data_IF_197286540147
#
_entry.id   IF_197286540147
#
_cell.length_a   1.000
_cell.length_b   1.000
_cell.length_c   1.000
_cell.angle_alpha   90.00
_cell.angle_beta   90.00
_cell.angle_gamma   90.00
#
_symmetry.space_group_name_H-M   'P 1'
#
loop_
_entity.id
_entity.type
_entity.pdbx_description
1 polymer ?
#
# COMPACT_ATOMS: atom_id res chain seq x y z
N UNK A 1 8.01 -0.85 -20.72
CA UNK A 1 8.28 -0.65 -21.51
C UNK A 1 8.21 1.13 -21.91
N UNK A 2 9.17 1.97 -22.34
CA UNK A 2 8.95 3.13 -22.93
C UNK A 2 8.20 3.41 -24.16
N UNK A 3 7.69 4.39 -24.71
CA UNK A 3 6.99 4.34 -25.92
C UNK A 3 8.05 4.03 -27.28
N UNK A 4 8.78 4.65 -27.10
CA UNK A 4 9.87 4.28 -28.27
C UNK A 4 10.73 2.95 -28.15
N UNK A 5 11.14 2.41 -27.02
CA UNK A 5 11.38 1.20 -27.26
C UNK A 5 10.04 -0.19 -27.68
N UNK A 6 8.62 0.72 -27.53
CA UNK A 6 7.81 -0.28 -27.77
C UNK A 6 7.71 -0.28 -29.26
N UNK A 7 8.16 1.13 -29.78
CA UNK A 7 8.10 0.93 -31.66
C UNK A 7 9.05 0.49 -32.13
N UNK A 8 10.12 0.58 -31.33
CA UNK A 8 11.20 -0.43 -32.00
C UNK A 8 11.30 -1.72 -32.10
N UNK A 9 10.53 -2.46 -30.64
CA UNK A 9 10.63 -4.13 -31.14
C UNK A 9 9.60 -4.42 -31.80
N UNK A 10 7.97 -3.53 -31.62
CA UNK A 10 6.98 -4.20 -32.37
C UNK A 10 6.75 -3.59 -33.25
N UNK A 11 7.29 -2.63 -33.90
CA UNK A 11 7.03 -1.67 -34.76
C UNK A 11 5.28 -0.83 -35.04
N UNK A 12 5.18 -0.17 -33.87
CA UNK A 12 4.07 -0.29 -33.61
C UNK A 12 3.74 0.66 -32.23
N UNK A 13 3.01 1.91 -32.45
CA UNK A 13 2.97 2.57 -30.88
C UNK A 13 1.86 1.66 -29.79
N UNK A 14 2.54 1.85 -28.89
CA UNK A 14 2.19 1.33 -27.50
C UNK A 14 0.43 1.61 -26.97
N UNK A 15 0.32 2.80 -27.03
CA UNK A 15 -1.10 2.72 -26.68
C UNK A 15 -2.32 2.05 -27.97
N UNK A 16 -1.99 1.87 -28.93
CA UNK A 16 -2.41 0.97 -30.22
C UNK A 16 -2.14 -0.29 -29.87
N UNK A 17 -1.32 -1.10 -29.70
CA UNK A 17 -0.92 -2.61 -29.18
C UNK A 17 -1.86 -2.52 -27.79
N UNK A 18 -1.76 -1.79 -26.79
CA UNK A 18 -2.50 -1.76 -25.47
C UNK A 18 -3.73 -2.33 -25.41
N UNK A 19 -4.32 -1.08 -26.48
CA UNK A 19 -5.71 -0.90 -26.82
C UNK A 19 -5.77 -2.74 -27.37
N UNK A 20 -5.52 -2.61 -28.75
CA UNK A 20 -5.68 -4.10 -29.29
C UNK A 20 -5.64 -5.40 -28.25
N UNK A 21 -4.53 -5.14 -27.51
CA UNK A 21 -3.84 -6.62 -26.87
C UNK A 21 -5.51 -6.44 -25.75
N UNK A 22 -5.91 -5.40 -25.31
CA UNK A 22 -6.84 -5.62 -23.57
C UNK A 22 -8.19 -5.75 -24.56
N UNK A 23 -8.55 -5.66 -25.50
CA UNK A 23 -9.64 -5.72 -26.43
C UNK A 23 -9.97 -7.51 -26.69
N UNK A 24 -8.59 -7.69 -27.84
CA UNK A 24 -8.32 -9.31 -27.92
C UNK A 24 -8.77 -10.24 -26.73
N UNK A 25 -8.00 -9.93 -25.72
CA UNK A 25 -7.77 -10.28 -24.34
C UNK A 25 -9.13 -10.57 -23.57
N UNK A 26 -10.06 -9.24 -23.86
CA UNK A 26 -11.34 -9.97 -23.20
C UNK A 26 -12.57 -10.14 -24.21
N UNK A 27 -12.18 -10.03 -25.36
CA UNK A 27 -12.97 -11.04 -26.43
C UNK A 27 -12.90 -12.35 -26.25
N UNK A 28 -11.73 -12.98 -26.21
CA UNK A 28 -10.78 -14.36 -25.99
C UNK A 28 -12.16 -14.52 -24.63
N UNK A 29 -11.93 -13.79 -23.50
CA UNK A 29 -12.54 -14.09 -22.18
C UNK A 29 -13.83 -14.18 -21.84
N UNK A 30 -14.57 -14.03 -23.01
CA UNK A 30 -16.03 -13.57 -23.35
C UNK A 30 -16.38 -14.14 -23.98
N UNK A 31 -15.61 -15.29 -24.80
CA UNK A 31 -16.17 -16.46 -25.36
C UNK A 31 -15.85 -17.95 -24.38
N UNK A 32 -15.67 -17.82 -23.21
CA UNK A 32 -15.98 -18.26 -22.42
C UNK A 32 -16.92 -18.47 -21.69
N UNK A 33 -16.88 -19.54 -20.82
CA UNK A 33 -18.31 -20.13 -19.81
C UNK A 33 -17.89 -18.95 -18.54
N UNK A 34 -17.67 -18.05 -18.43
CA UNK A 34 -16.12 -17.31 -17.32
C UNK A 34 -17.65 -17.67 -15.37
N UNK A 35 -18.87 -17.32 -15.91
CA UNK A 35 -19.42 -17.53 -14.68
C UNK A 35 -19.84 -19.23 -14.00
N UNK A 36 -19.73 -20.10 -15.29
CA UNK A 36 -19.89 -21.73 -15.02
C UNK A 36 -18.28 -22.21 -14.89
N UNK A 37 -17.44 -22.28 -15.28
CA UNK A 37 -16.26 -22.28 -15.31
C UNK A 37 -15.86 -23.20 -14.34
N UNK A 38 -15.10 -23.89 -14.74
CA UNK A 38 -14.00 -25.05 -13.68
C UNK A 38 -12.70 -25.16 -14.19
N UNK A 39 -12.58 -24.31 -15.19
CA UNK A 39 -11.23 -24.18 -15.93
C UNK A 39 -9.80 -22.60 -15.59
N UNK A 40 -8.97 -23.29 -14.78
CA UNK A 40 -7.81 -22.49 -13.88
C UNK A 40 -7.02 -21.50 -14.63
N UNK A 41 -7.00 -22.21 -16.08
CA UNK A 41 -6.64 -21.12 -16.93
C UNK A 41 -7.41 -20.37 -17.60
N UNK A 42 -8.36 -20.18 -17.43
CA UNK A 42 -10.22 -18.93 -17.16
C UNK A 42 -10.00 -18.00 -16.35
N UNK A 43 -9.60 -18.85 -15.07
CA UNK A 43 -9.58 -17.88 -13.40
C UNK A 43 -8.39 -17.13 -13.82
N UNK A 44 -7.20 -17.70 -14.31
CA UNK A 44 -5.59 -17.13 -14.07
C UNK A 44 -6.28 -15.76 -15.01
N UNK A 45 -6.40 -16.57 -16.62
CA UNK A 45 -6.54 -15.19 -17.53
C UNK A 45 -7.35 -14.29 -16.99
N UNK A 46 -8.79 -14.44 -16.32
CA UNK A 46 -9.19 -13.06 -15.86
C UNK A 46 -8.27 -12.26 -15.07
N UNK A 47 -7.75 -13.06 -13.58
CA UNK A 47 -7.08 -12.76 -12.98
C UNK A 47 -5.57 -11.71 -13.17
N UNK A 48 -4.78 -12.32 -14.29
CA UNK A 48 -3.78 -11.56 -14.71
C UNK A 48 -4.45 -10.09 -15.56
N UNK A 49 -5.89 -10.27 -16.20
CA UNK A 49 -6.53 -8.66 -16.70
C UNK A 49 -7.05 -7.89 -15.81
N UNK A 50 -7.29 -8.46 -14.14
CA UNK A 50 -7.73 -7.54 -13.25
C UNK A 50 -6.41 -6.96 -13.07
N UNK A 51 -5.09 -7.55 -12.58
CA UNK A 51 -3.77 -7.33 -12.45
C UNK A 51 -3.46 -6.03 -13.38
N UNK A 52 -3.85 -6.04 -14.41
CA UNK A 52 -3.18 -4.29 -14.88
C UNK A 52 -3.62 -3.18 -15.19
N UNK A 53 -4.75 -3.37 -14.63
CA UNK A 53 -5.43 -1.77 -13.96
C UNK A 53 -6.93 -2.26 -12.80
N UNK A 54 -5.81 -2.60 -11.39
CA UNK A 54 -6.65 -3.39 -10.39
C UNK A 54 -7.47 -2.11 -10.45
N UNK A 55 -7.40 -1.01 -10.56
CA UNK A 55 -8.48 0.20 -10.16
C UNK A 55 -9.76 0.47 -11.30
N UNK A 56 -9.40 -0.02 -12.01
CA UNK A 56 -10.70 -0.04 -13.10
C UNK A 56 -12.29 0.02 -12.87
N UNK A 57 -13.09 0.36 -12.94
CA UNK A 57 -14.65 -0.09 -12.57
C UNK A 57 -15.02 -1.55 -13.15
N UNK A 58 -14.14 -2.14 -14.14
CA UNK A 58 -14.36 -3.19 -14.40
C UNK A 58 -13.70 -4.26 -13.61
N UNK A 59 -12.33 -4.48 -13.24
CA UNK A 59 -11.57 -4.96 -12.09
C UNK A 59 -11.83 -4.78 -10.72
N UNK A 60 -12.79 -3.91 -10.19
CA UNK A 60 -13.26 -3.78 -8.95
C UNK A 60 -14.66 -5.20 -8.94
N UNK A 61 -15.02 -4.86 -9.91
CA UNK A 61 -16.37 -5.75 -10.47
C UNK A 61 -15.66 -7.25 -10.81
N UNK A 62 -15.01 -7.31 -11.46
CA UNK A 62 -14.21 -8.52 -11.98
C UNK A 62 -13.82 -9.59 -10.61
N UNK A 63 -12.86 -8.69 -9.47
CA UNK A 63 -12.71 -9.42 -8.80
C UNK A 63 -13.63 -9.80 -7.92
N UNK A 64 -14.51 -9.24 -7.82
CA UNK A 64 -15.84 -10.09 -7.21
C UNK A 64 -16.37 -11.27 -7.60
N UNK A 65 -16.23 -11.24 -8.98
CA UNK A 65 -16.59 -12.87 -9.63
C UNK A 65 -15.33 -13.97 -9.67
N UNK A 66 -13.99 -13.25 -10.15
CA UNK A 66 -13.26 -14.37 -9.47
C UNK A 66 -12.78 -14.97 -8.30
N UNK A 67 -13.32 -14.30 -6.78
CA UNK A 67 -13.82 -14.78 -5.82
C UNK A 67 -14.24 -15.58 -5.32
N UNK A 68 -16.03 -15.42 -6.55
CA UNK A 68 -17.03 -16.46 -6.48
C UNK A 68 -16.54 -17.69 -7.39
N UNK A 69 -15.39 -17.96 -8.26
CA UNK A 69 -15.31 -18.82 -9.53
C UNK A 69 -14.19 -19.40 -8.31
N UNK A 70 -12.98 -19.13 -7.54
CA UNK A 70 -12.35 -19.67 -6.97
C UNK A 70 -12.98 -20.23 -5.66
N UNK A 71 -14.24 -19.57 -5.21
CA UNK A 71 -14.68 -21.02 -4.13
C UNK A 71 -15.89 -21.52 -4.54
N UNK A 72 -16.35 -21.52 -6.05
CA UNK A 72 -17.22 -22.77 -6.73
C UNK A 72 -16.15 -23.80 -6.51
N UNK A 73 -15.02 -23.51 -7.15
CA UNK A 73 -13.43 -24.09 -7.54
C UNK A 73 -13.20 -24.95 -6.30
N UNK A 74 -13.38 -24.62 -5.01
CA UNK A 74 -12.68 -24.91 -3.41
C UNK A 74 -11.71 -24.57 -3.64
N UNK A 75 -10.24 -23.50 -4.40
CA UNK A 75 -9.46 -23.35 -4.33
C UNK A 75 -8.91 -22.59 -2.52
N UNK A 76 -10.39 -21.81 -2.09
CA UNK A 76 -9.66 -21.76 -0.80
C UNK A 76 -9.75 -22.65 0.43
N UNK A 77 -9.86 -23.85 0.26
CA UNK A 77 -9.67 -25.30 1.02
C UNK A 77 -8.26 -26.03 1.17
N UNK A 78 -8.11 -26.40 2.28
CA UNK A 78 -7.00 -26.73 3.01
C UNK A 78 -6.97 -28.30 2.09
N UNK A 79 -7.73 -29.13 1.71
CA UNK A 79 -8.08 -30.37 0.67
C UNK A 79 -6.90 -30.51 -0.47
N UNK A 80 -5.82 -31.64 0.14
CA UNK A 80 -5.13 -31.94 -0.35
C UNK A 80 -6.05 -33.60 -1.39
N UNK A 81 -6.43 -32.86 -2.65
CA UNK A 81 -6.47 -33.77 -3.42
C UNK A 81 -4.70 -34.92 -3.99
N UNK A 82 -4.76 -36.26 -3.09
CA UNK A 82 -3.88 -36.93 -3.25
C UNK A 82 -3.53 -37.29 -5.11
N UNK A 83 -4.54 -37.79 -5.78
CA UNK A 83 -4.46 -38.22 -7.10
C UNK A 83 -3.54 -36.47 -7.72
N UNK A 84 -3.85 -35.35 -7.53
CA UNK A 84 -3.41 -34.13 -8.12
C UNK A 84 -2.20 -33.82 -8.29
N UNK A 85 -1.21 -33.78 -9.27
CA UNK A 85 0.11 -33.39 -9.44
C UNK A 85 0.17 -32.09 -8.48
N UNK A 86 1.80 -31.98 -8.15
CA UNK A 86 1.98 -31.07 -7.12
C UNK A 86 1.78 -29.35 -7.51
N UNK A 87 2.64 -29.42 -9.07
CA UNK A 87 2.34 -28.26 -9.85
C UNK A 87 1.17 -27.44 -9.86
N UNK A 88 0.03 -28.29 -10.25
CA UNK A 88 -1.45 -27.76 -10.63
C UNK A 88 -1.98 -27.54 -8.85
N UNK A 89 -1.48 -27.76 -7.75
CA UNK A 89 -1.75 -27.64 -5.99
C UNK A 89 -1.35 -26.54 -6.18
N UNK A 90 0.23 -26.06 -6.29
CA UNK A 90 0.69 -25.32 -6.10
C UNK A 90 0.22 -23.93 -6.96
N UNK A 91 -0.18 -24.42 -8.19
CA UNK A 91 -0.93 -22.77 -8.95
C UNK A 91 -2.10 -22.58 -8.32
N UNK A 92 -3.11 -23.59 -7.63
CA UNK A 92 -4.14 -23.49 -7.18
C UNK A 92 -4.07 -22.49 -5.83
N UNK A 93 -3.36 -22.49 -5.21
CA UNK A 93 -2.80 -21.78 -3.83
C UNK A 93 -2.34 -20.73 -4.23
N UNK A 94 -1.37 -20.86 -5.23
CA UNK A 94 -0.58 -19.09 -5.26
C UNK A 94 -2.04 -18.51 -5.94
N UNK A 95 -2.67 -18.95 -6.77
CA UNK A 95 -3.66 -18.26 -7.50
C UNK A 95 -4.86 -17.83 -6.92
N UNK A 96 -5.40 -18.90 -5.61
CA UNK A 96 -6.26 -18.05 -4.37
C UNK A 96 -5.42 -17.05 -3.62
N UNK A 97 -4.32 -17.45 -3.29
CA UNK A 97 -3.54 -16.32 -2.63
C UNK A 97 -3.64 -14.77 -3.07
N UNK A 98 -3.51 -14.86 -4.47
CA UNK A 98 -3.77 -13.61 -5.22
C UNK A 98 -4.84 -13.17 -5.41
N UNK A 99 -6.15 -14.29 -5.50
CA UNK A 99 -7.58 -13.11 -5.67
C UNK A 99 -7.81 -12.69 -5.16
N UNK A 100 -7.49 -13.34 -3.50
CA UNK A 100 -7.73 -13.33 -1.72
C UNK A 100 -7.14 -11.81 -1.95
N UNK A 101 -5.91 -11.26 -2.20
CA UNK A 101 -5.01 -10.24 -2.22
C UNK A 101 -5.23 -9.20 -2.78
N UNK A 102 -6.30 -9.06 -3.76
CA UNK A 102 -7.13 -8.33 -4.71
C UNK A 102 -8.79 -7.93 -4.35
N UNK A 103 -9.77 -8.97 -3.98
CA UNK A 103 -10.44 -8.90 -3.30
C UNK A 103 -10.20 -7.84 -1.84
N UNK A 104 -9.05 -8.46 -0.87
CA UNK A 104 -8.64 -7.26 0.16
C UNK A 104 -8.56 -5.82 -0.09
N UNK A 105 -8.13 -5.53 -1.22
CA UNK A 105 -8.08 -4.32 -1.68
C UNK A 105 -8.93 -3.32 -2.47
N UNK A 106 -9.64 -3.93 -2.95
CA UNK A 106 -11.15 -3.12 -3.14
C UNK A 106 -11.99 -3.46 -2.18
N UNK A 107 -12.07 -4.45 -1.42
CA UNK A 107 -12.91 -3.98 0.00
C UNK A 107 -12.55 -2.83 0.70
N UNK A 108 -11.40 -2.94 1.38
CA UNK A 108 -10.25 -1.39 1.49
C UNK A 108 -11.12 -0.47 0.94
N UNK A 109 -10.83 -0.33 -0.19
CA UNK A 109 -11.14 0.88 -0.77
C UNK A 109 -12.37 1.48 -0.60
N UNK A 110 -13.09 0.53 -0.61
CA UNK A 110 -14.66 0.51 -0.37
C UNK A 110 -15.46 0.54 1.03
N UNK A 111 -14.09 0.81 1.95
CA UNK A 111 -14.63 1.02 3.15
C UNK A 111 -15.05 -0.48 4.10
N UNK A 112 -14.68 -1.53 3.19
CA UNK A 112 -15.77 -2.96 3.62
C UNK A 112 -14.59 -3.51 4.39
N UNK A 113 -14.74 -4.15 5.36
CA UNK A 113 -13.43 -5.52 5.85
C UNK A 113 -13.70 -6.75 5.46
N UNK A 114 -12.67 -7.80 5.29
CA UNK A 114 -13.04 -8.76 4.42
C UNK A 114 -13.83 -9.48 5.26
N UNK A 115 -14.69 -10.62 4.78
CA UNK A 115 -15.40 -11.56 5.61
C UNK A 115 -14.87 -13.07 6.12
N UNK A 116 -15.36 -13.27 7.31
CA UNK A 116 -14.70 -14.75 7.19
C UNK A 116 -14.44 -15.92 6.02
N UNK A 117 -15.69 -15.89 4.83
CA UNK A 117 -15.68 -16.82 3.89
C UNK A 117 -14.27 -16.24 2.86
N UNK A 118 -13.91 -15.26 2.90
CA UNK A 118 -12.81 -14.32 2.41
C UNK A 118 -11.14 -14.87 2.63
N UNK A 119 -11.37 -15.96 3.98
CA UNK A 119 -10.31 -16.36 4.96
C UNK A 119 -9.54 -17.86 4.12
N UNK A 120 -10.63 -18.60 4.12
CA UNK A 120 -9.98 -20.30 3.25
C UNK A 120 -9.48 -20.80 4.48
N UNK A 121 -9.08 -22.05 4.11
CA UNK A 121 -8.07 -22.62 5.09
C UNK A 121 -7.27 -23.00 4.40
N UNK A 122 -6.69 -22.96 2.96
CA UNK A 122 -5.76 -22.94 2.23
C UNK A 122 -4.56 -23.02 3.01
N UNK A 123 -3.40 -23.84 2.86
CA UNK A 123 -1.89 -23.48 2.87
C UNK A 123 -1.23 -22.11 2.55
N UNK A 124 -0.41 -21.69 3.01
CA UNK A 124 1.02 -20.65 2.17
C UNK A 124 1.25 -21.48 1.11
N UNK A 125 1.66 -20.72 -0.25
CA UNK A 125 2.09 -21.08 -1.16
C UNK A 125 3.84 -21.64 -0.57
N UNK A 126 4.32 -22.30 -1.34
CA UNK A 126 5.91 -23.17 -1.16
C UNK A 126 6.76 -21.76 -1.07
N UNK A 127 7.65 -21.72 -0.50
CA UNK A 127 8.84 -21.55 -0.87
C UNK A 127 9.91 -21.78 -1.47
N UNK A 128 9.69 -21.69 -3.01
CA UNK A 128 10.09 -22.07 -4.12
C UNK A 128 10.60 -21.11 -5.24
N UNK A 129 11.39 -21.45 -6.30
CA UNK A 129 12.13 -20.30 -7.43
C UNK A 129 11.22 -21.21 -7.90
N UNK A 130 10.91 -20.38 -9.31
CA UNK A 130 9.83 -20.93 -10.58
C UNK A 130 10.89 -21.69 -11.07
N UNK A 131 11.93 -21.83 -11.37
CA UNK A 131 12.89 -22.60 -11.93
C UNK A 131 12.94 -23.97 -11.12
N UNK A 132 12.50 -24.42 -9.78
CA UNK A 132 12.09 -25.64 -9.00
C UNK A 132 10.99 -25.97 -9.32
N UNK A 133 10.03 -25.46 -9.90
CA UNK A 133 8.91 -26.17 -10.65
C UNK A 133 8.82 -26.72 -12.20
N UNK A 134 8.21 -27.70 -12.22
CA UNK A 134 8.53 -28.48 -13.13
C UNK A 134 6.46 -28.38 -13.87
N UNK A 135 6.12 -28.24 -14.60
CA UNK A 135 4.60 -28.65 -15.34
C UNK A 135 3.97 -30.44 -14.61
N UNK A 136 5.14 -31.09 -15.02
CA UNK A 136 4.69 -32.98 -14.91
C UNK A 136 5.07 -33.46 -13.34
N UNK A 137 5.65 -32.32 -12.39
CA UNK A 137 6.01 -32.58 -11.33
C UNK A 137 4.89 -33.42 -10.17
N UNK A 138 5.05 -34.50 -9.73
CA UNK A 138 3.96 -35.00 -9.20
C UNK A 138 4.01 -34.69 -7.70
N UNK A 139 5.24 -34.94 -7.22
CA UNK A 139 5.79 -34.44 -5.74
C UNK A 139 6.57 -32.60 -5.46
N UNK A 140 6.26 -32.08 -4.20
CA UNK A 140 6.71 -31.16 -3.70
C UNK A 140 8.85 -31.46 -4.05
N UNK A 141 9.53 -30.42 -4.43
CA UNK A 141 10.71 -30.29 -3.91
C UNK A 141 11.33 -30.68 -3.11
N UNK A 142 12.30 -31.63 -2.97
CA UNK A 142 12.97 -32.48 -1.66
C UNK A 142 13.39 -31.24 -1.29
N UNK A 143 13.80 -30.14 -0.92
CA UNK A 143 14.34 -29.57 -0.10
C UNK A 143 13.69 -28.24 -0.36
N UNK A 144 12.78 -27.80 0.46
CA UNK A 144 13.08 -26.20 1.14
C UNK A 144 13.69 -25.24 1.45
N UNK A 145 14.26 -24.43 0.38
CA UNK A 145 14.65 -23.30 0.75
C UNK A 145 14.38 -22.25 2.02
N UNK A 146 15.65 -22.43 2.26
CA UNK A 146 15.75 -21.72 4.20
C UNK A 146 15.70 -20.20 3.53
N UNK A 147 16.82 -20.12 2.38
CA UNK A 147 16.95 -18.53 1.82
C UNK A 147 15.98 -17.93 0.81
N UNK A 148 15.64 -16.81 1.06
CA UNK A 148 15.17 -16.13 0.29
C UNK A 148 15.00 -16.69 -1.13
N UNK A 149 13.61 -16.88 -1.87
CA UNK A 149 12.97 -16.80 -3.34
C UNK A 149 12.60 -15.89 -3.83
N UNK A 150 11.81 -16.21 -5.23
CA UNK A 150 11.01 -15.28 -5.65
C UNK A 150 9.96 -14.99 -5.10
N UNK A 151 9.64 -15.63 -4.15
CA UNK A 151 7.66 -16.27 -3.49
C UNK A 151 8.20 -14.88 -1.83
N UNK A 152 9.54 -14.73 -1.73
CA UNK A 152 9.49 -13.77 -0.63
C UNK A 152 8.96 -13.03 0.08
N UNK A 153 8.64 -11.64 -0.67
CA UNK A 153 7.51 -10.91 -0.52
C UNK A 153 6.04 -11.89 -0.52
N UNK A 154 5.60 -12.03 -1.39
CA UNK A 154 4.33 -12.67 -1.61
C UNK A 154 4.11 -13.93 0.22
N UNK A 155 5.00 -14.55 0.05
CA UNK A 155 4.90 -14.82 1.84
C UNK A 155 5.09 -14.12 2.82
N UNK A 156 5.46 -13.13 3.51
CA UNK A 156 5.61 -12.30 4.45
C UNK A 156 4.35 -11.80 4.17
N UNK A 157 3.98 -11.05 3.27
CA UNK A 157 2.29 -10.74 3.00
C UNK A 157 1.07 -11.87 3.45
N UNK A 158 1.38 -13.02 2.95
CA UNK A 158 0.48 -13.99 3.60
C UNK A 158 1.03 -14.25 4.86
N UNK A 159 1.99 -14.04 5.57
CA UNK A 159 2.16 -14.58 7.21
C UNK A 159 1.69 -13.90 7.86
N UNK A 160 1.50 -12.40 7.20
CA UNK A 160 0.73 -11.53 8.36
C UNK A 160 -0.45 -11.50 8.62
N UNK A 161 -1.03 -11.92 7.51
CA UNK A 161 -2.40 -12.49 7.37
C UNK A 161 -2.81 -13.61 8.38
N UNK A 162 -2.00 -14.38 8.33
CA UNK A 162 -2.07 -15.42 8.67
C UNK A 162 -1.72 -15.63 10.28
N UNK A 163 -0.35 -14.58 10.58
CA UNK A 163 -0.54 -14.18 11.90
C UNK A 163 -1.56 -13.11 12.77
N UNK A 164 -2.52 -12.41 11.92
CA UNK A 164 -4.02 -12.52 12.48
C UNK A 164 -4.80 -13.10 12.65
N UNK A 165 -4.61 -14.09 11.98
CA UNK A 165 -5.67 -15.00 12.47
C UNK A 165 -5.66 -16.21 13.53
N UNK A 166 -4.01 -16.46 13.67
CA UNK A 166 -3.32 -17.48 14.66
C UNK A 166 -3.21 -16.89 15.87
N UNK A 167 -2.88 -15.40 15.99
CA UNK A 167 -2.38 -14.84 16.98
C UNK A 167 -3.69 -15.12 18.25
N UNK A 168 -3.06 -15.67 19.53
CA UNK A 168 -3.59 -15.41 20.87
C UNK A 168 -4.34 -13.65 21.25
N UNK A 169 -4.14 -12.78 20.81
CA UNK A 169 -4.42 -11.32 20.80
C UNK A 169 -5.88 -11.82 19.88
N UNK A 170 -6.39 -12.23 19.27
CA UNK A 170 -7.27 -12.22 18.09
C UNK A 170 -8.12 -13.62 18.20
N UNK A 171 -7.84 -14.28 18.90
CA UNK A 171 -8.24 -15.76 19.20
C UNK A 171 -10.13 -15.69 19.91
N UNK A 172 -10.42 -16.44 19.60
CA UNK A 172 -12.01 -16.53 20.01
C UNK A 172 -13.05 -15.64 19.34
N UNK A 173 -12.99 -14.61 18.42
CA UNK A 173 -13.53 -13.83 17.59
C UNK A 173 -14.11 -14.94 16.35
N UNK A 174 -15.11 -14.52 16.03
CA UNK A 174 -15.42 -14.97 15.18
C UNK A 174 -15.01 -14.47 13.68
N UNK A 175 -14.43 -13.29 14.02
CA UNK A 175 -13.99 -12.26 13.15
C UNK A 175 -12.21 -12.06 13.43
N UNK A 176 -11.72 -12.34 13.44
CA UNK A 176 -10.23 -12.31 13.67
C UNK A 176 -9.81 -10.60 13.18
N UNK A 177 -9.89 -10.44 11.79
CA UNK A 177 -9.66 -8.86 11.57
C UNK A 177 -10.16 -7.91 12.09
N UNK A 178 -11.68 -7.96 12.20
CA UNK A 178 -12.52 -7.18 12.48
C UNK A 178 -12.31 -6.91 14.29
N UNK A 179 -11.41 -7.74 15.10
CA UNK A 179 -11.26 -7.50 16.36
C UNK A 179 -9.40 -6.77 16.29
N UNK A 180 -8.97 -7.16 15.29
CA UNK A 180 -7.78 -6.15 15.03
C UNK A 180 -7.62 -4.96 14.64
N UNK A 181 -8.73 -4.99 13.46
CA UNK A 181 -9.19 -3.53 13.17
C UNK A 181 -9.54 -2.27 14.43
N UNK A 182 -10.95 -3.05 15.20
CA UNK A 182 -11.09 -2.35 16.74
C UNK A 182 -9.62 -2.32 17.59
N UNK A 183 -8.95 -2.98 17.77
CA UNK A 183 -7.81 -3.16 18.82
C UNK A 183 -6.62 -2.02 18.05
N UNK A 184 -6.81 -2.12 16.32
CA UNK A 184 -5.95 -0.57 15.75
C UNK A 184 -6.71 0.91 16.42
N UNK A 185 -7.89 0.81 16.05
CA UNK A 185 -8.16 1.94 16.47
C UNK A 185 -8.63 2.36 17.82
N UNK A 186 -8.56 1.48 18.54
CA UNK A 186 -8.95 1.56 20.59
C UNK A 186 -8.07 2.58 20.70
N UNK A 187 -8.91 3.51 21.78
CA UNK A 187 -7.71 4.35 22.91
C UNK A 187 -7.89 4.09 24.12
N UNK A 188 -8.16 3.10 24.45
CA UNK A 188 -7.84 2.70 25.94
C UNK A 188 -6.55 2.36 25.98
N UNK A 189 -6.22 2.36 27.55
CA UNK A 189 -4.56 2.16 27.99
C UNK A 189 -4.65 0.77 28.03
N UNK A 190 -5.02 -0.20 28.16
CA UNK A 190 -4.87 -1.56 28.32
C UNK A 190 -4.48 -1.94 26.34
N UNK A 191 -5.10 -1.23 25.52
CA UNK A 191 -5.00 -1.18 24.04
C UNK A 191 -3.69 -1.13 23.40
N UNK A 192 -3.21 0.15 24.54
CA UNK A 192 -1.72 0.45 24.04
C UNK A 192 -0.85 -0.49 24.06
N UNK A 193 -0.47 -0.92 25.50
CA UNK A 193 0.05 -2.13 25.94
C UNK A 193 0.47 -3.26 24.81
N UNK A 194 -1.24 -3.68 24.17
CA UNK A 194 -1.29 -4.94 23.49
C UNK A 194 -1.01 -4.61 21.90
N UNK A 195 -1.39 -3.33 21.16
CA UNK A 195 -0.97 -2.73 20.52
C UNK A 195 1.04 -2.62 20.39
N UNK A 196 1.36 -2.57 21.33
CA UNK A 196 2.92 -2.83 21.26
C UNK A 196 3.29 -3.97 21.40
N UNK A 197 3.07 -4.73 21.82
CA UNK A 197 2.87 -6.22 21.90
C UNK A 197 2.52 -6.73 20.56
N UNK A 198 1.62 -6.54 19.76
CA UNK A 198 1.51 -6.86 18.82
C UNK A 198 2.34 -6.64 17.22
N UNK A 199 2.81 -5.14 17.48
CA UNK A 199 3.83 -5.03 16.76
C UNK A 199 5.19 -5.93 16.95
N UNK A 200 5.61 -5.50 18.02
CA UNK A 200 6.64 -6.73 18.59
C UNK A 200 6.79 -8.37 17.89
N UNK A 201 5.58 -8.77 18.44
CA UNK A 201 5.57 -10.01 17.73
C UNK A 201 5.50 -10.07 16.12
N UNK A 202 5.13 -8.84 15.49
CA UNK A 202 4.95 -8.94 13.86
C UNK A 202 6.60 -8.56 13.39
N UNK A 203 6.98 -7.96 13.99
CA UNK A 203 8.35 -6.97 13.49
C UNK A 203 9.31 -8.37 13.74
N UNK A 204 9.48 -9.31 15.09
CA UNK A 204 9.86 -10.16 15.56
C UNK A 204 9.77 -11.34 14.09
N UNK A 205 8.78 -11.86 13.85
CA UNK A 205 8.21 -12.49 13.03
C UNK A 205 8.38 -12.19 11.22
N UNK A 206 8.69 -11.36 11.01
CA UNK A 206 9.26 -10.59 9.47
C UNK A 206 10.37 -10.85 9.77
N UNK A 207 11.51 -10.28 11.07
CA UNK A 207 12.77 -10.54 10.98
C UNK A 207 13.42 -11.74 10.90
N UNK A 208 12.86 -12.73 11.69
CA UNK A 208 13.39 -14.46 11.85
C UNK A 208 12.80 -15.28 10.50
N UNK A 209 11.85 -15.10 10.25
CA UNK A 209 11.44 -15.54 8.99
C UNK A 209 12.21 -15.37 7.60
N UNK A 210 12.30 -13.77 7.92
CA UNK A 210 12.25 -13.30 5.70
C UNK A 210 13.36 -12.53 6.02
N UNK A 211 13.84 -11.17 7.01
CA UNK A 211 14.57 -10.05 6.54
C UNK A 211 15.98 -10.89 7.04
N UNK A 212 16.27 -11.41 7.84
CA UNK A 212 17.72 -12.06 8.09
C UNK A 212 18.25 -12.73 7.18
N UNK A 213 17.08 -13.31 6.32
CA UNK A 213 17.83 -14.14 5.02
C UNK A 213 17.67 -13.40 3.60
N UNK A 214 17.68 -12.14 4.03
CA UNK A 214 17.85 -11.17 2.39
C UNK A 214 19.18 -11.34 2.32
N UNK A 215 19.61 -11.18 0.53
CA UNK A 215 20.86 -10.45 0.68
C UNK A 215 20.82 -8.91 -0.26
N UNK A 216 21.46 -8.27 0.27
CA UNK A 216 21.11 -6.36 0.07
C UNK A 216 21.67 -6.56 -1.20
N UNK A 217 22.29 -7.12 -2.19
CA UNK A 217 22.93 -7.34 -3.37
C UNK A 217 22.28 -7.71 -4.65
N UNK A 218 20.48 -8.36 -4.18
CA UNK A 218 20.08 -8.57 -5.11
C UNK A 218 18.51 -7.96 -5.26
N UNK A 219 18.36 -7.19 -6.27
CA UNK A 219 17.15 -6.39 -6.40
C UNK A 219 15.79 -6.56 -5.95
N UNK A 220 15.60 -8.18 -6.13
CA UNK A 220 14.31 -8.24 -5.42
C UNK A 220 14.23 -8.21 -3.57
N UNK A 221 15.33 -8.82 -3.25
CA UNK A 221 15.39 -9.08 -2.17
C UNK A 221 15.32 -7.43 -1.36
N UNK A 222 16.14 -6.26 -1.57
CA UNK A 222 16.26 -4.79 -1.75
C UNK A 222 14.54 -4.30 -1.53
N UNK A 223 13.90 -4.85 -2.65
CA UNK A 223 12.40 -4.14 -2.31
C UNK A 223 12.04 -4.79 -1.80
N UNK A 224 12.08 -6.62 -1.32
CA UNK A 224 11.22 -7.08 -0.44
C UNK A 224 11.66 -6.26 0.68
N UNK A 225 12.56 -6.15 1.35
CA UNK A 225 12.75 -5.27 2.79
C UNK A 225 12.28 -4.26 2.65
N UNK A 226 12.43 -3.20 1.58
CA UNK A 226 11.49 -1.76 1.65
C UNK A 226 10.27 -2.00 2.14
N UNK A 227 9.16 -3.30 1.15
CA UNK A 227 8.05 -3.09 1.27
C UNK A 227 7.97 -3.92 2.85
N UNK A 228 8.72 -4.71 3.52
CA UNK A 228 8.57 -5.42 5.21
C UNK A 228 8.51 -3.89 5.56
N UNK A 229 9.66 -2.91 5.50
CA UNK A 229 9.64 -1.40 6.25
C UNK A 229 8.23 -1.05 6.11
N UNK A 230 8.06 -0.50 4.91
CA UNK A 230 6.40 -0.10 5.01
C UNK A 230 5.53 -0.15 5.69
N UNK A 231 5.86 -2.15 5.41
CA UNK A 231 4.21 -2.82 6.48
C UNK A 231 4.89 -2.67 7.62
N UNK A 232 5.67 -2.92 8.10
CA UNK A 232 6.14 -2.65 9.77
C UNK A 232 5.93 -0.84 10.02
N UNK A 233 6.49 0.08 9.38
CA UNK A 233 6.11 1.63 9.99
C UNK A 233 4.62 1.98 9.50
N UNK A 234 3.96 1.18 8.85
CA UNK A 234 2.37 1.59 8.02
C UNK A 234 1.38 1.19 9.81
N UNK A 235 1.95 0.04 9.99
CA UNK A 235 1.35 -1.08 11.43
C UNK A 235 1.47 0.29 12.37
N UNK A 236 2.40 0.79 12.79
CA UNK A 236 3.43 1.44 14.20
C UNK A 236 2.56 2.82 14.11
N UNK A 237 2.73 3.15 12.72
CA UNK A 237 2.12 4.58 12.83
C UNK A 237 0.47 4.49 12.71
N UNK A 238 -0.26 3.99 11.99
CA UNK A 238 -1.21 3.55 12.50
C UNK A 238 -1.87 3.29 13.94
N UNK A 239 -1.50 1.89 14.74
CA UNK A 239 -1.75 1.96 15.99
C UNK A 239 -1.36 2.72 16.88
N UNK A 240 -0.12 3.87 16.67
CA UNK A 240 0.64 4.84 17.75
C UNK A 240 0.07 5.76 17.41
N UNK A 241 -0.91 6.53 15.67
CA UNK A 241 -0.60 7.52 15.88
C UNK A 241 -1.60 8.24 17.14
N UNK A 242 -1.21 9.60 17.65
CA UNK A 242 -2.15 10.16 18.43
C UNK A 242 -3.61 10.01 18.90
N UNK A 243 -4.30 10.21 17.46
CA UNK A 243 -5.84 9.57 17.44
C UNK A 243 -6.17 8.29 18.15
N UNK A 244 -5.43 7.86 17.77
CA UNK A 244 -5.85 6.27 18.38
C UNK A 244 -5.11 5.75 19.76
N UNK A 245 -4.55 7.16 20.54
CA UNK A 245 -4.30 6.91 21.95
C UNK A 245 -5.07 7.18 22.53
N UNK A 246 -5.42 7.01 24.06
CA UNK A 246 -6.10 7.52 25.18
C UNK A 246 -5.82 9.32 25.21
N UNK A 247 -7.02 10.31 25.31
CA UNK A 247 -6.85 10.84 25.36
C UNK A 247 -6.56 11.96 23.88
N UNK A 248 -6.63 11.37 22.59
CA UNK A 248 -5.71 12.24 21.50
C UNK A 248 -4.87 12.05 21.88
N UNK A 249 -3.75 11.21 22.35
CA UNK A 249 -2.23 11.47 22.83
C UNK A 249 -1.93 13.10 23.31
N UNK A 250 -2.51 13.40 24.39
CA UNK A 250 -1.90 14.26 24.86
C UNK A 250 -0.86 13.99 26.27
N UNK A 251 -1.19 12.28 26.32
CA UNK A 251 -0.02 12.00 27.33
C UNK A 251 0.92 11.17 26.87
N UNK A 252 0.96 11.15 25.61
CA UNK A 252 1.79 10.40 24.91
C UNK A 252 3.48 10.66 25.46
N UNK A 253 4.20 9.28 25.94
CA UNK A 253 5.75 9.91 25.97
C UNK A 253 6.37 10.17 25.12
N UNK A 254 7.37 10.68 24.86
CA UNK A 254 8.19 11.60 24.12
C UNK A 254 8.79 10.31 23.30
N UNK A 255 9.36 9.26 24.01
CA UNK A 255 9.74 8.20 22.96
C UNK A 255 8.60 7.85 22.24
N UNK A 256 7.11 7.65 22.35
CA UNK A 256 6.37 6.85 21.62
C UNK A 256 6.21 8.54 20.88
N UNK A 257 6.12 9.54 21.13
CA UNK A 257 5.94 10.52 19.79
C UNK A 257 6.91 10.96 18.60
N UNK A 258 8.13 10.50 19.14
CA UNK A 258 9.23 10.49 18.46
C UNK A 258 9.02 9.41 17.09
N UNK A 259 8.86 7.67 18.02
CA UNK A 259 8.75 6.42 16.96
C UNK A 259 7.67 7.01 15.98
N UNK A 260 6.33 7.63 16.08
CA UNK A 260 5.52 7.89 15.75
C UNK A 260 6.11 8.90 14.37
N UNK A 261 6.43 10.07 14.66
CA UNK A 261 7.50 10.64 13.68
C UNK A 261 8.37 10.22 12.91
N UNK A 262 9.22 9.39 13.61
CA UNK A 262 10.34 8.36 12.59
C UNK A 262 9.38 7.37 11.95
N UNK A 263 8.31 6.79 12.28
CA UNK A 263 7.33 5.75 10.92
C UNK A 263 7.08 6.99 10.24
N UNK A 264 6.46 7.75 10.25
CA UNK A 264 5.50 8.55 9.04
C UNK A 264 7.34 8.83 8.01
N UNK A 265 8.43 9.20 8.25
CA UNK A 265 9.29 9.69 7.60
C UNK A 265 9.78 8.50 7.00
N UNK A 266 10.14 7.69 7.68
CA UNK A 266 10.30 6.23 6.66
C UNK A 266 9.01 5.51 5.82
N UNK A 267 8.05 5.53 5.95
CA UNK A 267 6.99 5.47 5.37
C UNK A 267 6.90 6.35 3.87
N UNK A 268 7.43 7.36 4.24
CA UNK A 268 7.23 8.01 2.54
C UNK A 268 8.93 7.64 2.01
N UNK A 269 9.91 7.61 2.85
CA UNK A 269 11.56 7.59 2.15
C UNK A 269 11.54 6.05 1.73
N UNK A 270 11.01 5.02 2.40
CA UNK A 270 10.59 3.83 1.93
C UNK A 270 9.53 3.82 0.59
N UNK A 271 8.70 4.68 0.68
CA UNK A 271 7.55 4.48 -0.51
C UNK A 271 8.52 5.33 -1.69
N UNK A 272 9.40 6.06 -1.54
CA UNK A 272 10.18 7.04 -2.65
C UNK A 272 10.87 5.63 -3.12
N UNK A 273 11.74 4.86 -2.14
CA UNK A 273 12.80 3.77 -2.64
C UNK A 273 11.69 2.84 -3.32
N UNK A 274 10.88 2.28 -3.01
CA UNK A 274 9.99 1.27 -3.46
C UNK A 274 9.29 1.73 -5.50
N UNK A 275 9.16 3.31 -5.60
CA UNK A 275 8.82 3.86 -6.57
C UNK A 275 9.95 3.83 -7.90
N UNK A 276 11.03 3.93 -6.76
CA UNK A 276 12.20 3.93 -7.82
C UNK A 276 12.90 3.25 -8.16
N UNK A 277 12.51 1.75 -8.38
CA UNK A 277 13.09 0.48 -8.30
C UNK A 277 13.32 0.20 -10.26
N UNK A 278 13.68 -0.88 -10.18
CA UNK A 278 14.00 -1.43 -11.61
C UNK A 278 12.29 -1.62 -12.25
N UNK A 279 11.58 -2.30 -11.27
CA UNK A 279 10.18 -3.34 -11.37
C UNK A 279 9.56 -2.70 -12.00
N UNK A 280 8.65 -2.96 -12.39
CA UNK A 280 7.42 -2.67 -12.98
C UNK A 280 6.34 -1.88 -11.90
N UNK A 281 6.32 -0.97 -12.47
CA UNK A 281 5.51 -0.30 -11.52
C UNK A 281 3.95 -0.79 -10.69
N UNK A 282 2.88 -1.44 -12.07
CA UNK A 282 2.10 -2.20 -12.00
C UNK A 282 2.45 -3.74 -10.93
N UNK A 283 3.52 -3.77 -10.75
CA UNK A 283 4.17 -4.87 -9.72
C UNK A 283 4.34 -4.54 -8.73
N UNK A 284 4.85 -2.99 -8.41
CA UNK A 284 4.94 -2.38 -7.37
C UNK A 284 3.55 -1.88 -6.26
N UNK A 285 2.66 -1.44 -7.09
CA UNK A 285 1.31 -0.79 -7.17
C UNK A 285 0.57 -2.12 -6.34
N UNK A 286 0.96 -3.17 -6.86
CA UNK A 286 0.12 -4.12 -6.21
C UNK A 286 1.16 -4.83 -4.94
N UNK A 287 1.84 -4.21 -4.73
CA UNK A 287 3.02 -4.85 -3.46
C UNK A 287 2.79 -3.63 -1.74
N UNK A 288 2.11 -2.51 -2.35
CA UNK A 288 1.78 -1.23 -1.34
C UNK A 288 0.76 -0.74 -1.34
N UNK A 289 0.90 -0.62 0.45
CA UNK A 289 -0.45 0.12 0.75
C UNK A 289 -0.46 1.50 1.09
N UNK A 290 -1.93 1.89 0.39
CA UNK A 290 -1.84 3.31 0.19
C UNK A 290 -2.06 4.40 1.67
N UNK A 291 -0.68 4.70 2.42
CA UNK A 291 -1.25 5.77 3.56
C UNK A 291 -0.49 6.91 3.38
N UNK A 292 0.11 6.99 2.73
CA UNK A 292 0.98 7.99 2.05
C UNK A 292 1.03 10.10 3.10
N UNK A 293 -0.62 10.01 2.60
CA UNK A 293 -1.27 11.15 3.00
C UNK A 293 -1.24 11.37 4.31
N UNK A 294 -1.63 10.57 5.14
CA UNK A 294 -1.68 10.46 6.64
C UNK A 294 -0.59 11.25 7.19
N UNK A 295 0.61 9.71 6.63
CA UNK A 295 1.98 10.05 7.15
C UNK A 295 2.78 11.75 6.84
N UNK A 296 1.99 11.78 5.72
CA UNK A 296 2.47 13.10 5.26
C UNK A 296 2.15 14.72 6.20
N UNK A 297 1.06 14.43 5.95
CA UNK A 297 0.10 15.42 6.73
C UNK A 297 1.06 15.52 8.54
N UNK A 298 0.94 13.96 8.86
CA UNK A 298 1.71 14.28 10.25
C UNK A 298 3.19 14.77 10.95
N UNK A 299 3.71 14.37 9.52
CA UNK A 299 5.18 14.73 9.52
C UNK A 299 5.25 16.52 9.12
N UNK A 300 4.77 16.97 8.75
CA UNK A 300 4.51 18.15 8.60
C UNK A 300 4.09 18.81 9.70
N UNK A 301 2.95 18.28 10.72
CA UNK A 301 2.72 19.10 11.57
C UNK A 301 3.27 18.68 12.71
N UNK A 302 4.39 17.50 12.59
CA UNK A 302 5.32 17.58 13.62
C UNK A 302 6.62 18.58 13.53
N UNK A 303 6.84 18.79 12.34
CA UNK A 303 8.11 19.68 11.69
C UNK A 303 7.54 21.06 12.19
N UNK A 304 6.34 21.68 12.46
CA UNK A 304 5.84 22.80 13.02
C UNK A 304 6.32 22.72 14.93
N UNK A 305 6.78 22.25 15.45
CA UNK A 305 7.25 21.22 16.67
C UNK A 305 8.43 21.08 16.52
N UNK A 306 9.45 20.81 16.08
CA UNK A 306 10.59 19.70 15.15
C UNK A 306 11.84 21.02 14.57
N UNK A 307 12.47 21.56 14.89
CA UNK A 307 13.63 22.48 14.41
C UNK A 307 14.63 21.81 13.71
N UNK A 308 15.10 20.79 14.23
CA UNK A 308 16.62 20.22 14.17
C UNK A 308 16.58 18.94 14.63
N UNK A 309 17.37 18.08 14.05
CA UNK A 309 17.37 16.42 14.27
C UNK A 309 17.62 15.84 12.79
N UNK A 310 18.60 14.72 12.27
CA UNK A 310 18.29 14.16 10.87
C UNK A 310 17.12 13.57 10.59
N UNK A 311 16.37 12.90 11.46
CA UNK A 311 14.85 13.15 10.37
C UNK A 311 13.89 14.13 10.25
N UNK A 312 14.66 15.17 10.70
CA UNK A 312 13.88 16.40 10.47
C UNK A 312 14.08 17.25 9.00
N UNK A 313 15.64 16.90 8.80
CA UNK A 313 16.73 17.18 8.04
C UNK A 313 16.26 16.12 6.25
N UNK A 314 16.03 15.09 7.34
CA UNK A 314 15.47 13.26 6.08
C UNK A 314 13.91 14.59 5.67
N UNK A 315 13.07 14.85 6.41
CA UNK A 315 11.62 14.74 6.01
C UNK A 315 11.60 16.55 5.05
N UNK A 316 12.20 17.05 5.58
CA UNK A 316 12.64 18.24 4.64
C UNK A 316 12.59 18.42 2.71
N UNK A 317 13.46 17.17 2.96
CA UNK A 317 14.56 16.79 1.71
C UNK A 317 13.26 15.60 0.56
N UNK A 318 12.16 15.24 1.88
CA UNK A 318 11.37 14.52 0.70
C UNK A 318 10.29 15.38 0.79
N UNK A 319 9.97 16.71 1.33
CA UNK A 319 8.81 17.39 1.44
C UNK A 319 9.16 17.85 -0.12
N UNK A 320 10.38 18.62 -0.21
CA UNK A 320 11.44 18.98 -1.51
C UNK A 320 10.85 17.95 -2.58
N UNK A 321 11.22 16.98 -2.93
CA UNK A 321 10.63 16.10 -3.67
C UNK A 321 9.45 15.29 -3.53
N UNK A 322 8.12 15.59 -2.83
CA UNK A 322 7.29 15.63 -3.14
C UNK A 322 6.44 16.73 -4.05
N UNK A 323 7.17 17.94 -3.22
CA UNK A 323 6.15 19.33 -3.75
C UNK A 323 7.11 19.24 -5.54
N UNK A 324 8.04 18.78 -5.65
CA UNK A 324 8.81 19.29 -6.98
C UNK A 324 7.83 17.74 -8.17
N UNK A 325 7.50 16.76 -7.78
CA UNK A 325 6.85 15.97 -8.23
C UNK A 325 5.21 16.18 -8.57
N UNK A 326 4.63 17.24 -7.61
CA UNK A 326 3.06 17.38 -7.21
C UNK A 326 2.76 18.70 -8.17
N UNK A 327 3.89 19.23 -8.97
CA UNK A 327 3.50 20.13 -10.03
C UNK A 327 2.79 19.82 -11.36
N UNK A 328 3.11 18.21 -11.18
CA UNK A 328 2.54 17.45 -12.56
C UNK A 328 0.98 16.61 -12.05
N UNK A 329 0.51 16.24 -11.21
CA UNK A 329 -0.38 15.64 -11.01
C UNK A 329 -1.45 14.92 -10.12
N UNK A 330 -1.77 16.01 -9.30
CA UNK A 330 -2.99 15.71 -8.64
C UNK A 330 -4.37 16.26 -8.71
N UNK A 331 -5.87 15.02 -8.75
CA UNK A 331 -7.05 15.75 -8.40
C UNK A 331 -7.39 15.49 -7.11
N UNK A 332 -6.65 16.27 -6.27
CA UNK A 332 -7.00 16.38 -4.92
C UNK A 332 -7.92 17.60 -4.92
N UNK A 333 -9.00 17.52 -3.55
CA UNK A 333 -9.90 18.86 -3.56
C UNK A 333 -8.67 20.03 -2.82
N UNK A 334 -9.38 21.30 -3.84
CA UNK A 334 -8.40 22.16 -4.11
C UNK A 334 -8.36 23.03 -2.37
N UNK A 335 -9.11 22.44 -1.63
CA UNK A 335 -9.26 23.05 -0.06
C UNK A 335 -8.21 21.66 0.39
N UNK A 336 -7.57 20.98 0.17
CA UNK A 336 -7.26 19.92 1.36
C UNK A 336 -4.94 20.80 0.50
N UNK A 337 -5.61 21.13 -1.02
CA UNK A 337 -3.68 21.34 -1.00
C UNK A 337 -3.64 22.95 -0.68
N UNK A 338 -4.84 23.59 -0.64
CA UNK A 338 -4.46 25.04 0.32
C UNK A 338 -4.28 24.57 1.57
N UNK A 339 -4.73 24.06 2.11
CA UNK A 339 -4.23 23.46 3.61
C UNK A 339 -3.43 22.70 4.14
N UNK A 340 -2.60 21.97 2.86
CA UNK A 340 -1.43 21.60 3.56
C UNK A 340 -0.56 22.49 2.58
N UNK A 341 -0.82 23.49 2.10
CA UNK A 341 -0.14 24.40 1.84
C UNK A 341 0.53 25.02 2.85
N UNK A 342 -0.29 25.59 3.43
CA UNK A 342 -0.53 26.28 4.86
C UNK A 342 0.17 25.74 5.61
N UNK A 343 0.11 24.29 6.21
CA UNK A 343 0.60 23.40 7.33
C UNK A 343 2.06 23.74 6.85
N UNK A 344 2.20 23.69 5.87
CA UNK A 344 4.12 23.34 5.34
C UNK A 344 4.27 24.76 5.47
N UNK A 345 4.10 25.69 5.06
CA UNK A 345 4.41 27.41 5.26
C UNK A 345 4.82 27.29 6.95
N UNK A 346 3.92 26.97 7.56
CA UNK A 346 3.69 27.25 8.93
C UNK A 346 4.81 26.58 9.59
N UNK A 347 5.46 25.30 9.07
CA UNK A 347 6.03 24.54 9.87
C UNK A 347 7.40 25.14 9.35
N UNK A 348 7.82 25.71 8.19
CA UNK A 348 9.00 26.54 7.59
C UNK A 348 9.33 28.10 8.85
N UNK A 349 8.08 28.26 9.12
CA UNK A 349 8.10 29.33 9.88
C UNK A 349 8.95 29.36 10.80
N UNK A 350 8.72 28.35 11.46
CA UNK A 350 8.86 27.84 12.67
C UNK A 350 10.55 27.29 12.98
N UNK A 351 10.86 26.83 11.76
CA UNK A 351 12.18 26.27 11.03
C UNK A 351 12.83 27.67 11.44
N UNK A 352 12.67 28.61 10.13
CA UNK A 352 13.73 29.71 9.84
C UNK A 352 13.56 30.39 11.34
N UNK A 353 12.39 30.50 12.45
CA UNK A 353 12.89 31.15 13.79
C UNK A 353 13.83 30.67 14.51
N UNK A 354 14.04 29.15 14.99
CA UNK A 354 15.06 28.84 15.39
C UNK A 354 16.66 28.99 14.48
N UNK A 355 16.33 28.28 13.25
CA UNK A 355 17.96 28.17 12.79
C UNK A 355 18.06 29.44 12.59
N UNK A 356 17.54 30.84 12.36
CA UNK A 356 18.32 32.02 12.00
C UNK A 356 17.58 32.86 10.58
N UNK A 357 17.50 34.00 9.99
CA UNK A 357 17.00 34.57 9.32
C UNK A 357 17.55 34.39 8.19
N UNK A 358 18.95 33.87 8.03
CA UNK A 358 20.30 33.80 6.65
C UNK A 358 19.90 32.97 5.98
N UNK A 359 18.78 31.47 6.60
CA UNK A 359 18.63 30.25 6.18
C UNK A 359 17.49 30.53 4.43
N UNK A 360 18.19 30.52 3.26
CA UNK A 360 17.40 30.53 2.48
C UNK A 360 15.97 29.17 1.88
N UNK A 361 15.40 29.89 1.88
CA UNK A 361 13.73 29.00 1.41
C UNK A 361 14.58 28.21 0.42
N UNK A 362 14.00 26.93 0.49
CA UNK A 362 13.78 26.01 -0.68
C UNK A 362 13.15 26.65 -1.54
N UNK A 363 13.36 25.78 -3.35
CA UNK A 363 12.44 26.44 -4.32
C UNK A 363 11.31 25.63 -4.17
N UNK A 364 10.72 24.74 -3.34
CA UNK A 364 9.69 24.37 -3.00
C UNK A 364 9.17 25.28 -2.06
N UNK A 365 9.56 26.17 -1.46
CA UNK A 365 8.54 27.04 -0.20
C UNK A 365 8.36 27.85 -1.21
N UNK A 366 9.54 28.64 -1.63
CA UNK A 366 9.28 29.60 -2.78
C UNK A 366 7.91 29.51 -3.59
N UNK A 367 8.35 28.91 -4.26
CA UNK A 367 6.97 27.98 -5.09
C UNK A 367 5.74 28.25 -3.79
N UNK A 368 5.60 27.78 -2.96
CA UNK A 368 4.44 27.57 -2.68
C UNK A 368 3.92 28.88 -1.89
N UNK A 369 4.52 29.74 -1.24
CA UNK A 369 4.73 31.15 -0.86
C UNK A 369 4.02 32.10 -1.91
N UNK A 370 4.90 32.00 -3.35
CA UNK A 370 4.12 32.65 -4.60
C UNK A 370 2.70 31.97 -4.98
N UNK A 371 2.31 31.37 -4.99
CA UNK A 371 1.52 30.48 -5.37
C UNK A 371 0.11 30.55 -4.44
N UNK A 372 0.58 30.91 -3.02
CA UNK A 372 -0.57 31.91 -1.92
C UNK A 372 -1.39 32.83 -2.33
N UNK A 373 0.05 33.63 -2.64
CA UNK A 373 0.37 35.28 -2.60
C UNK A 373 -0.94 35.31 -4.49
N UNK A 374 -0.41 34.90 -4.69
CA UNK A 374 -1.15 35.00 -6.30
C UNK A 374 -3.07 34.55 -6.15
N UNK A 375 -3.47 33.02 -5.11
CA UNK A 375 -4.69 32.85 -4.95
C UNK A 375 -4.69 34.20 -3.86
N UNK A 376 -4.27 34.61 -3.04
CA UNK A 376 -5.15 35.70 -1.91
C UNK A 376 -5.43 36.93 -2.78
N UNK A 377 -4.76 37.13 -4.37
CA UNK A 377 -4.13 38.53 -5.13
C UNK A 377 -5.83 38.03 -5.76
N UNK A 378 -6.11 37.11 -6.23
CA UNK A 378 -6.90 35.93 -7.15
C UNK A 378 -8.36 36.43 -6.38
N UNK A 379 -8.52 35.90 -4.93
CA UNK A 379 -9.86 35.99 -4.37
C UNK A 379 -9.98 37.48 -3.71
N UNK A 380 -9.13 38.39 -3.92
CA UNK A 380 -9.52 39.57 -3.77
C UNK A 380 -9.86 40.53 -5.34
N UNK A 381 -10.12 39.82 -6.24
CA UNK A 381 -10.42 39.92 -7.48
C UNK A 381 -11.49 39.59 -8.38
N UNK A 382 -12.35 38.09 -7.51
CA UNK A 382 -13.57 37.22 -8.24
C UNK A 382 -13.89 36.90 -7.24
N UNK A 383 -15.28 37.53 -6.59
CA UNK A 383 -16.40 36.92 -6.20
C UNK A 383 -16.68 36.41 -7.34
N UNK A 384 -16.90 35.31 -6.99
CA UNK A 384 -17.83 34.46 -8.19
C UNK A 384 -17.99 34.17 -9.63
N UNK A 385 -16.75 32.43 -9.89
CA UNK A 385 -17.77 31.75 -10.77
C UNK A 385 -16.88 30.22 -10.19
N UNK A 386 -18.03 29.28 -10.37
CA UNK A 386 -17.75 28.21 -10.48
C UNK A 386 -16.97 27.39 -11.28
N UNK A 387 -15.79 26.65 -11.12
CA UNK A 387 -15.16 26.24 -12.26
C UNK A 387 -15.26 24.82 -11.84
N UNK A 388 -15.70 23.99 -13.25
CA UNK A 388 -16.21 22.52 -13.78
C UNK A 388 -14.52 21.81 -13.85
N UNK A 389 -14.68 20.55 -12.95
CA UNK A 389 -13.41 19.81 -13.23
C UNK A 389 -14.23 18.68 -14.09
N UNK A 390 -13.24 18.45 -14.88
CA UNK A 390 -12.72 16.93 -15.78
C UNK A 390 -12.09 15.97 -15.77
N UNK A 391 -11.82 14.74 -15.70
CA UNK A 391 -10.73 13.63 -16.16
C UNK A 391 -9.44 13.69 -15.55
N UNK A 392 -9.58 12.28 -14.33
CA UNK A 392 -8.40 11.59 -14.52
C UNK A 392 -6.90 11.57 -14.40
N UNK A 393 -6.19 11.58 -13.87
CA UNK A 393 -5.57 10.33 -13.38
C UNK A 393 -4.51 10.90 -11.70
N UNK A 394 -4.67 9.94 -11.29
CA UNK A 394 -3.84 10.51 -9.38
C UNK A 394 -3.43 9.39 -9.08
N UNK A 395 -1.84 10.02 -8.48
CA UNK A 395 -0.75 9.08 -8.19
C UNK A 395 -0.75 9.03 -6.32
N UNK A 396 -1.80 9.67 -5.75
CA UNK A 396 -1.71 9.96 -4.67
C UNK A 396 -3.41 9.40 -4.31
N UNK A 397 -3.75 8.22 -4.35
CA UNK A 397 -5.33 8.07 -4.11
C UNK A 397 -5.19 7.65 -2.40
N UNK A 398 -6.34 7.84 -1.34
CA UNK A 398 -6.26 7.12 -0.19
C UNK A 398 -7.97 6.14 -0.56
N UNK A 399 -7.09 4.92 -0.01
CA UNK A 399 -8.05 3.82 0.26
C UNK A 399 -9.41 4.88 1.09
N UNK A 400 -9.45 5.55 1.47
CA UNK A 400 -11.35 6.26 2.02
C UNK A 400 -11.13 7.62 1.48
N UNK A 401 -12.58 8.70 1.17
CA UNK A 401 -12.91 9.36 0.82
C UNK A 401 -12.29 10.55 1.82
N UNK A 402 -11.06 11.69 1.72
CA UNK A 402 -10.90 13.00 1.75
C UNK A 402 -11.84 13.31 2.91
N UNK A 403 -12.42 12.80 4.14
CA UNK A 403 -13.36 13.51 4.99
C UNK A 403 -12.17 14.79 5.96
N UNK A 404 -12.49 15.84 5.21
CA UNK A 404 -12.01 16.73 5.69
C UNK A 404 -11.95 16.98 7.59
N UNK A 405 -13.15 16.51 8.04
CA UNK A 405 -13.37 16.49 9.56
C UNK A 405 -12.30 15.73 10.23
N UNK A 406 -11.64 14.61 9.38
CA UNK A 406 -10.36 13.87 9.96
C UNK A 406 -9.53 14.63 10.39
N UNK A 407 -8.97 15.79 9.93
CA UNK A 407 -7.64 16.88 9.69
C UNK A 407 -7.99 17.61 10.71
N UNK A 408 -8.46 18.24 10.89
CA UNK A 408 -9.48 19.70 11.54
C UNK A 408 -8.88 18.97 13.14
N UNK A 409 -9.17 17.82 13.47
CA UNK A 409 -8.86 17.30 15.22
C UNK A 409 -6.81 17.62 15.52
N UNK A 410 -6.28 17.29 14.02
CA UNK A 410 -4.63 17.18 14.18
C UNK A 410 -4.31 18.34 14.10
N UNK A 411 -4.82 19.87 13.72
CA UNK A 411 -3.96 21.15 13.41
C UNK A 411 -4.17 21.58 15.06
N UNK A 412 -5.26 20.91 15.84
CA UNK A 412 -5.20 21.46 17.10
C UNK A 412 -4.94 21.06 17.96
N UNK A 413 -4.22 19.69 17.87
CA UNK A 413 -3.03 19.81 18.51
C UNK A 413 -1.52 20.01 18.09
#
# INVERSE_FOLDING_TARGET
>A
MKPTTCYEVFGENKLVLLSRYRTGALRALSSTNLFSTRDLEVLQALTLIIMIDPQSEFSTTAVALAMRTAHKMGLHRAAEDNHMPFFKQEMQVRLWWYIRGLNSRVRRGMGLLSTIDDLGDARLPMNVNDADLHPCMEKPPAVQHTAATEMVYCLMKYDLWSFVRRSSNFFGSLNPREKAAQLATSTSVESVVKKKKVLGEVGRMLEEKYLAHLDPSIPLHQLSAALAGLTIHNQQFSMLHPRNQPQRGKYMSQADQDLVFESSVRLLELNHEVRNTSFSTNLVDHMVCRTQIDALVYMISELRRRASGHLVETAWALLEDVYSRQSMALPLDQKFHTALTDLTLQAWETRKKELGPEIEAPKSIQTLQAGKEQRENLAEQVAGVDVLQTGLIGDWTQDEPLDWTYWNDLLQL
#
